data_IF_086815749778
#
_entry.id   IF_086815749778
#
_cell.length_a   1.000
_cell.length_b   1.000
_cell.length_c   1.000
_cell.angle_alpha   90.00
_cell.angle_beta   90.00
_cell.angle_gamma   90.00
#
_symmetry.space_group_name_H-M   'P 1'
#
loop_
_entity.id
_entity.type
_entity.pdbx_description
1 polymer ?
#
# COMPACT_ATOMS: atom_id res chain seq x y z
N UNK A 1 -11.11 13.05 -16.38
CA UNK A 1 -10.41 12.73 -15.98
C UNK A 1 -10.51 12.50 -15.44
N UNK A 2 -10.20 12.35 -15.07
CA UNK A 2 -9.71 11.72 -14.55
C UNK A 2 -9.18 11.62 -13.59
N UNK A 3 -8.78 11.67 -12.61
CA UNK A 3 -8.50 11.81 -11.92
C UNK A 3 -8.48 11.25 -11.22
N UNK A 4 -8.78 10.49 -10.89
CA UNK A 4 -9.05 9.17 -10.38
C UNK A 4 -8.03 8.17 -10.08
N UNK A 5 -7.20 8.54 -10.03
CA UNK A 5 -5.79 7.44 -10.38
C UNK A 5 -5.48 7.44 -9.63
N UNK A 6 -5.17 8.35 -8.61
CA UNK A 6 -5.17 8.21 -6.79
C UNK A 6 -6.14 7.40 -6.61
N UNK A 7 -7.09 6.73 -6.73
CA UNK A 7 -8.38 6.32 -5.91
C UNK A 7 -7.59 4.58 -6.28
N UNK A 8 -6.55 3.99 -7.27
CA UNK A 8 -6.72 2.80 -7.64
C UNK A 8 -5.45 2.47 -6.70
N UNK A 9 -4.27 2.94 -6.54
CA UNK A 9 -3.35 2.45 -5.66
C UNK A 9 -2.92 3.67 -5.09
N UNK A 10 -2.36 3.44 -3.70
CA UNK A 10 -1.26 3.98 -3.07
C UNK A 10 -0.03 3.93 -2.84
N UNK A 11 0.87 5.24 -2.53
CA UNK A 11 1.89 5.29 -2.42
C UNK A 11 2.42 4.13 -1.20
N UNK A 12 3.85 3.38 -1.08
CA UNK A 12 4.29 2.85 -0.14
C UNK A 12 3.87 3.54 1.79
N UNK A 13 4.46 5.31 1.50
CA UNK A 13 3.95 5.95 2.37
C UNK A 13 2.49 6.22 2.52
N UNK A 14 1.89 6.70 1.82
CA UNK A 14 0.24 6.66 2.02
C UNK A 14 -0.08 5.49 3.01
N UNK A 15 0.23 3.77 2.19
CA UNK A 15 -0.44 2.83 2.87
C UNK A 15 0.40 2.83 4.71
N UNK A 16 1.20 3.12 4.13
CA UNK A 16 1.67 2.94 5.38
C UNK A 16 1.07 3.75 6.87
N UNK A 17 0.45 5.22 6.63
CA UNK A 17 -0.32 6.60 7.30
C UNK A 17 -1.32 5.53 7.54
N UNK A 18 -1.74 4.96 6.66
CA UNK A 18 -3.24 4.35 6.63
C UNK A 18 -2.83 3.00 7.92
N UNK A 19 -2.19 2.36 8.01
CA UNK A 19 -1.46 1.31 9.10
C UNK A 19 -0.73 1.50 10.36
N UNK A 20 -0.84 3.17 10.21
CA UNK A 20 0.10 3.51 11.58
C UNK A 20 1.51 3.06 11.47
N UNK A 21 1.69 3.37 10.64
CA UNK A 21 3.20 2.71 10.31
C UNK A 21 4.71 4.08 9.73
N UNK A 22 5.79 4.25 10.27
CA UNK A 22 6.38 4.95 10.18
C UNK A 22 6.92 4.91 8.78
N UNK A 23 7.36 5.82 8.18
CA UNK A 23 7.66 6.01 6.85
C UNK A 23 8.68 4.58 6.70
N UNK A 24 9.84 4.61 7.84
CA UNK A 24 10.87 3.25 7.27
C UNK A 24 10.13 1.66 7.85
N UNK A 25 9.57 2.05 8.58
CA UNK A 25 8.30 0.59 8.52
C UNK A 25 7.59 0.24 7.88
N UNK A 26 7.53 1.03 6.80
CA UNK A 26 6.25 1.02 5.57
C UNK A 26 7.08 0.83 4.82
N UNK A 27 8.12 1.38 4.28
CA UNK A 27 8.40 0.75 3.28
C UNK A 27 9.80 -1.28 3.72
N UNK A 28 9.99 -1.12 5.09
CA UNK A 28 10.25 -2.25 5.18
C UNK A 28 9.41 -3.62 5.25
N UNK A 29 8.28 -3.51 5.42
CA UNK A 29 7.06 -4.13 5.34
C UNK A 29 6.79 -4.49 3.72
N UNK A 30 6.85 -3.05 3.04
CA UNK A 30 6.52 -3.62 1.61
C UNK A 30 7.68 -4.49 1.28
N UNK A 31 8.39 -3.92 1.30
CA UNK A 31 10.04 -4.76 0.56
C UNK A 31 10.20 -6.01 1.04
N UNK A 32 9.25 -6.48 2.54
CA UNK A 32 9.20 -7.91 2.93
C UNK A 32 7.90 -8.66 2.66
N UNK A 33 7.13 -7.87 1.79
CA UNK A 33 6.33 -8.65 1.17
C UNK A 33 4.78 -8.79 2.49
N UNK A 34 4.98 -7.78 3.35
CA UNK A 34 3.95 -7.63 4.29
C UNK A 34 2.78 -6.97 3.90
N UNK A 35 3.46 -5.65 2.97
CA UNK A 35 2.36 -4.97 2.49
C UNK A 35 2.13 -5.80 1.18
N UNK A 36 0.92 -5.89 0.63
CA UNK A 36 0.82 -6.23 -1.17
C UNK A 36 1.37 -5.03 -1.48
N UNK A 37 2.52 -5.18 -2.82
CA UNK A 37 2.88 -4.52 -3.28
C UNK A 37 3.39 -4.70 -5.02
N UNK A 38 2.73 -3.82 -5.65
CA UNK A 38 3.16 -3.88 -7.24
C UNK A 38 4.20 -2.80 -7.39
N UNK A 39 5.28 -3.35 -8.46
CA UNK A 39 6.62 -2.84 -8.85
C UNK A 39 6.12 -2.15 -10.38
N UNK A 40 6.23 -1.34 -10.70
CA UNK A 40 5.99 -0.20 -11.94
C UNK A 40 7.16 0.55 -12.17
N UNK A 41 8.05 -0.05 -12.63
CA UNK A 41 8.89 0.82 -13.03
C UNK A 41 10.13 1.19 -11.99
N UNK A 42 10.46 1.56 -11.32
CA UNK A 42 10.79 2.15 -9.96
C UNK A 42 10.30 2.46 -8.90
N UNK A 43 8.98 2.50 -9.28
CA UNK A 43 7.94 2.71 -8.14
C UNK A 43 7.27 1.56 -7.27
N UNK A 44 7.07 1.49 -6.31
CA UNK A 44 6.88 0.53 -5.89
C UNK A 44 5.38 1.21 -5.11
N UNK A 45 4.20 0.25 -5.80
CA UNK A 45 2.85 1.04 -5.18
C UNK A 45 2.11 0.14 -4.80
N UNK A 46 1.00 0.44 -3.69
CA UNK A 46 -0.05 -0.49 -3.11
C UNK A 46 -1.46 -0.54 -3.31
N UNK A 47 -1.31 -1.72 -4.27
CA UNK A 47 -3.30 -1.51 -4.68
C UNK A 47 -4.04 -1.59 -3.90
N UNK A 48 -5.08 -0.88 -3.96
CA UNK A 48 -5.87 -0.38 -2.84
C UNK A 48 -7.07 -1.79 -2.60
N UNK A 49 -7.23 -1.95 -3.70
CA UNK A 49 -7.95 -3.53 -3.16
C UNK A 49 -7.01 -4.58 -2.76
N UNK A 50 -5.96 -4.70 -2.97
CA UNK A 50 -5.45 -5.51 -2.52
C UNK A 50 -4.87 -5.01 -0.57
N UNK A 51 -4.48 -4.04 -0.38
CA UNK A 51 -4.64 -3.64 0.57
C UNK A 51 -6.10 -3.82 1.41
N UNK A 52 -6.98 -3.32 1.17
CA UNK A 52 -8.09 -3.81 1.72
C UNK A 52 -8.59 -5.17 2.32
N UNK A 53 -8.46 -5.32 1.26
CA UNK A 53 -8.36 -7.20 1.67
C UNK A 53 -7.60 -7.66 2.99
N UNK A 54 -6.57 -6.84 2.69
CA UNK A 54 -5.61 -7.74 3.76
C UNK A 54 -6.25 -7.09 5.53
N UNK A 55 -6.65 -5.80 4.72
CA UNK A 55 -7.12 -4.90 6.43
C UNK A 55 -8.69 -6.24 6.67
N UNK A 56 -9.16 -6.47 5.84
CA UNK A 56 -10.39 -7.17 6.29
C UNK A 56 -9.98 -8.40 6.86
N UNK A 57 -9.08 -9.17 6.26
CA UNK A 57 -8.40 -10.24 7.14
C UNK A 57 -7.97 -10.56 8.15
N UNK A 58 -7.08 -9.48 8.50
CA UNK A 58 -6.47 -8.82 9.63
C UNK A 58 -7.86 -8.94 10.98
N UNK A 59 -8.79 -7.86 10.22
CA UNK A 59 -9.78 -7.80 11.38
C UNK A 59 -10.62 -9.04 11.89
N UNK A 60 -10.64 -9.68 11.62
CA UNK A 60 -11.47 -10.87 12.26
C UNK A 60 -11.01 -11.59 13.49
#
# INVERSE_FOLDING_TARGET
>A
MVKHESTAVYTVEEAGKLLRLSRGSAFKAANSGEIPTIKIGRRLLVPKVALDRMLTGVER
#
